data_IF_264445181344
#
_entry.id   IF_264445181344
#
_cell.length_a   1.000
_cell.length_b   1.000
_cell.length_c   1.000
_cell.angle_alpha   90.00
_cell.angle_beta   90.00
_cell.angle_gamma   90.00
#
_symmetry.space_group_name_H-M   'P 1'
#
loop_
_entity.id
_entity.type
_entity.pdbx_description
1 polymer ?
#
# COMPACT_ATOMS: atom_id res chain seq x y z
N UNK A 1 19.15 32.13 4.70
CA UNK A 1 19.03 30.61 5.31
C UNK A 1 18.67 29.68 4.23
N UNK A 2 18.89 28.49 4.25
CA UNK A 2 19.25 27.57 3.42
C UNK A 2 17.74 27.38 3.54
N UNK A 3 17.25 27.22 2.27
CA UNK A 3 15.70 26.92 2.46
C UNK A 3 15.89 25.02 2.79
N UNK A 4 15.30 24.59 3.89
CA UNK A 4 15.04 23.49 3.67
C UNK A 4 14.40 22.63 2.28
N UNK A 5 14.91 21.57 2.17
CA UNK A 5 14.35 21.13 0.47
C UNK A 5 12.75 20.56 1.09
N UNK A 6 11.79 21.05 0.27
CA UNK A 6 10.67 20.18 0.43
C UNK A 6 10.17 18.97 -0.47
N UNK A 7 10.08 17.87 0.12
CA UNK A 7 9.91 16.73 -0.35
C UNK A 7 8.16 16.43 -0.54
N UNK A 8 7.89 16.15 -1.83
CA UNK A 8 6.15 15.25 -1.81
C UNK A 8 6.75 14.15 -1.92
N UNK A 9 6.13 13.10 -1.27
CA UNK A 9 5.33 12.23 -1.08
C UNK A 9 4.26 12.14 -1.69
N UNK A 10 4.12 10.71 -2.70
CA UNK A 10 2.52 10.78 -3.32
C UNK A 10 2.34 9.34 -3.48
N UNK A 11 1.47 9.14 -2.13
CA UNK A 11 1.29 7.74 -1.74
C UNK A 11 -0.29 7.37 -1.52
N UNK A 12 -0.80 5.90 -2.19
CA UNK A 12 -2.05 5.14 -2.11
C UNK A 12 -2.93 6.02 -0.41
N UNK A 13 -3.49 6.46 -0.07
CA UNK A 13 -4.75 6.22 0.20
C UNK A 13 -4.66 5.34 2.01
N UNK A 14 -4.60 4.05 1.32
CA UNK A 14 -4.63 3.11 2.16
C UNK A 14 -3.55 2.68 3.59
N UNK A 15 -2.38 3.57 2.91
CA UNK A 15 -1.17 3.73 3.50
C UNK A 15 -1.15 4.57 4.73
N UNK A 16 -2.29 5.28 4.62
CA UNK A 16 -2.26 7.00 5.26
C UNK A 16 -1.84 6.64 6.67
N UNK A 17 -2.64 6.06 7.70
CA UNK A 17 -2.21 5.83 8.88
C UNK A 17 -0.92 4.99 8.71
N UNK A 18 -0.26 4.23 8.69
CA UNK A 18 1.50 4.05 8.75
C UNK A 18 2.13 4.85 8.41
N UNK A 19 1.56 5.97 7.43
CA UNK A 19 2.82 6.68 6.74
C UNK A 19 3.07 8.05 7.95
N UNK A 20 1.39 8.39 8.22
CA UNK A 20 1.85 9.68 9.32
C UNK A 20 2.51 8.87 10.89
N UNK A 21 2.15 8.15 11.00
CA UNK A 21 3.25 7.44 11.81
C UNK A 21 4.37 7.17 12.02
N UNK A 22 4.99 7.08 11.10
CA UNK A 22 6.11 6.88 10.44
C UNK A 22 7.06 8.62 10.34
N UNK A 23 6.02 9.28 9.55
CA UNK A 23 6.06 10.71 9.62
C UNK A 23 6.61 11.14 10.79
N UNK A 24 5.86 11.23 12.12
CA UNK A 24 5.83 11.19 13.53
C UNK A 24 7.09 10.95 13.92
N UNK A 25 6.80 9.70 13.56
CA UNK A 25 8.26 8.73 14.41
C UNK A 25 9.40 9.31 14.24
N UNK A 26 9.55 9.73 12.69
CA UNK A 26 11.10 10.29 11.99
C UNK A 26 11.42 11.83 12.26
N UNK A 27 10.49 12.33 13.13
CA UNK A 27 10.41 13.76 12.37
C UNK A 27 10.23 14.71 11.12
N UNK A 28 9.60 14.11 10.32
CA UNK A 28 9.52 14.64 8.80
C UNK A 28 8.65 15.84 8.70
N UNK A 29 8.92 16.58 9.48
CA UNK A 29 8.31 18.00 9.27
C UNK A 29 8.31 18.38 7.69
N UNK A 30 9.24 18.44 6.87
CA UNK A 30 9.59 19.03 5.87
C UNK A 30 9.17 18.54 5.00
N UNK A 31 8.44 16.79 4.88
CA UNK A 31 7.91 16.10 4.06
C UNK A 31 6.32 16.80 3.87
N UNK A 32 6.04 17.16 2.56
CA UNK A 32 4.64 16.70 2.23
C UNK A 32 3.78 15.41 1.35
N UNK A 33 2.74 15.26 2.26
CA UNK A 33 2.50 13.97 1.37
C UNK A 33 0.71 13.93 1.17
N UNK A 34 1.02 13.73 -0.43
CA UNK A 34 -0.30 13.99 -0.79
C UNK A 34 -1.00 12.19 -1.65
N UNK A 35 -2.39 11.98 -0.75
CA UNK A 35 -2.69 10.46 -0.69
C UNK A 35 -3.72 10.70 -2.17
N UNK A 36 -3.53 9.48 -2.71
CA UNK A 36 -4.56 9.02 -4.00
C UNK A 36 -5.77 8.19 -3.31
N UNK A 37 -6.85 8.48 -3.97
CA UNK A 37 -7.81 7.34 -3.27
C UNK A 37 -7.43 6.11 -3.15
N UNK A 38 -7.95 5.37 -2.11
CA UNK A 38 -7.53 4.26 -1.51
C UNK A 38 -8.68 3.18 -2.66
N UNK A 39 -10.17 4.12 -3.19
CA UNK A 39 -11.17 2.97 -4.08
C UNK A 39 -9.98 2.72 -5.33
N UNK A 40 -9.07 3.22 -5.43
CA UNK A 40 -8.15 2.61 -6.11
C UNK A 40 -7.51 1.28 -6.76
N UNK A 41 -7.79 1.01 -5.27
CA UNK A 41 -7.40 -0.89 -5.04
C UNK A 41 -7.82 -1.18 -6.23
N UNK A 42 -9.37 -1.51 -6.16
CA UNK A 42 -10.11 -2.04 -7.28
C UNK A 42 -9.98 -1.25 -8.46
N UNK A 43 -9.07 -0.32 -9.22
CA UNK A 43 -9.06 0.15 -10.16
C UNK A 43 -8.15 0.54 -10.43
N UNK A 44 -6.93 -0.53 -10.74
CA UNK A 44 -5.32 -0.08 -10.37
C UNK A 44 -5.17 1.18 -12.32
N UNK A 45 -5.93 0.21 -12.96
CA UNK A 45 -5.42 1.16 -14.14
C UNK A 45 -5.24 2.79 -14.24
N UNK A 46 -6.33 3.13 -12.93
CA UNK A 46 -5.88 4.99 -12.62
C UNK A 46 -4.88 5.56 -11.73
N UNK A 47 -4.07 4.51 -11.20
CA UNK A 47 -3.38 4.83 -10.42
C UNK A 47 -2.09 5.45 -11.28
N UNK A 48 -1.49 5.41 -12.47
CA UNK A 48 -0.05 5.88 -13.33
C UNK A 48 -1.14 7.15 -13.77
N UNK A 49 -2.27 7.21 -14.33
CA UNK A 49 -2.91 8.76 -14.73
C UNK A 49 -2.84 9.80 -13.83
N UNK A 50 -3.33 9.35 -11.92
CA UNK A 50 -3.48 10.08 -11.09
C UNK A 50 -2.47 10.89 -10.65
N UNK A 51 -1.16 9.50 -10.69
CA UNK A 51 0.30 9.65 -10.58
C UNK A 51 0.68 10.74 -11.16
N UNK A 52 0.31 10.79 -12.61
CA UNK A 52 0.73 11.73 -13.39
C UNK A 52 0.30 13.28 -13.30
N UNK A 53 -1.31 13.44 -13.05
CA UNK A 53 -1.65 14.80 -12.81
C UNK A 53 -0.82 15.02 -11.55
N UNK A 54 -0.70 14.82 -10.64
CA UNK A 54 0.00 14.90 -9.34
C UNK A 54 1.31 15.63 -9.42
N UNK A 55 2.14 14.45 -10.39
CA UNK A 55 3.48 15.08 -10.61
C UNK A 55 3.62 16.33 -11.47
N UNK A 56 2.77 16.17 -12.32
CA UNK A 56 2.41 17.60 -13.71
C UNK A 56 2.30 18.94 -12.71
N UNK A 57 1.87 18.80 -11.88
CA UNK A 57 1.31 19.88 -10.55
C UNK A 57 2.35 19.70 -9.99
N UNK A 58 3.38 18.98 -9.06
CA UNK A 58 4.38 19.25 -8.52
C UNK A 58 5.51 19.68 -9.24
N UNK A 59 6.33 19.59 -10.34
CA UNK A 59 7.00 19.97 -11.20
C UNK A 59 7.29 21.42 -10.64
N UNK A 60 8.67 21.26 -10.28
CA UNK A 60 9.67 22.72 -10.06
C UNK A 60 8.98 23.54 -8.77
N UNK A 61 8.22 22.37 -7.68
CA UNK A 61 7.97 22.77 -6.39
C UNK A 61 8.75 22.03 -5.53
N UNK A 62 9.43 21.12 -5.55
CA UNK A 62 9.67 20.11 -4.81
C UNK A 62 11.12 19.85 -5.32
N UNK A 63 11.88 19.57 -4.12
CA UNK A 63 13.76 19.42 -4.28
C UNK A 63 13.28 17.55 -4.94
N UNK A 64 12.69 17.25 -4.24
CA UNK A 64 12.33 15.75 -4.38
C UNK A 64 11.16 15.11 -4.46
N UNK A 65 10.73 14.22 -5.51
CA UNK A 65 9.52 13.59 -4.97
C UNK A 65 9.66 11.89 -5.18
N UNK A 66 8.75 11.23 -3.86
CA UNK A 66 8.41 10.07 -4.32
C UNK A 66 7.34 9.29 -4.44
N UNK A 67 7.23 8.21 -4.97
CA UNK A 67 5.97 7.53 -5.37
C UNK A 67 5.68 6.36 -3.97
N UNK A 68 4.61 6.13 -3.25
CA UNK A 68 4.84 5.36 -1.94
C UNK A 68 3.71 4.49 -2.52
N UNK A 69 4.14 3.53 -3.73
CA UNK A 69 2.92 3.15 -4.49
C UNK A 69 4.43 1.43 -4.81
N UNK A 70 3.68 0.34 -4.63
CA UNK A 70 4.04 -0.88 -5.19
C UNK A 70 3.56 -0.94 -7.26
N UNK A 71 3.37 -1.80 -8.19
CA UNK A 71 2.97 -1.91 -8.93
C UNK A 71 1.35 -1.91 -8.84
N UNK A 72 1.25 -2.60 -7.64
CA UNK A 72 -0.33 -2.48 -7.39
C UNK A 72 -1.60 -2.92 -8.32
N UNK A 73 -1.23 -4.03 -9.69
CA UNK A 73 -1.94 -4.37 -10.74
C UNK A 73 -1.97 -3.18 -12.06
N UNK A 74 -0.85 -2.35 -11.78
CA UNK A 74 -1.10 -1.27 -12.80
C UNK A 74 -0.36 -1.90 -14.17
N UNK A 75 0.07 -3.17 -14.10
CA UNK A 75 0.90 -3.66 -14.96
C UNK A 75 2.08 -3.09 -15.54
N UNK A 76 3.04 -2.56 -14.57
CA UNK A 76 3.95 -1.92 -15.08
C UNK A 76 4.01 -0.31 -15.35
N UNK A 77 2.38 -0.05 -15.24
CA UNK A 77 1.97 1.45 -15.38
C UNK A 77 2.79 2.28 -14.48
N UNK A 78 3.01 2.14 -13.72
CA UNK A 78 3.27 3.29 -12.42
C UNK A 78 5.32 3.40 -13.13
N UNK A 79 5.80 2.68 -13.62
CA UNK A 79 7.27 2.34 -14.06
C UNK A 79 7.22 3.26 -15.16
N UNK A 80 6.71 2.75 -16.19
CA UNK A 80 6.85 3.21 -17.42
C UNK A 80 6.58 5.07 -17.20
N UNK A 81 5.52 5.18 -16.31
CA UNK A 81 5.18 6.66 -16.27
C UNK A 81 6.50 7.39 -15.45
N UNK A 82 7.02 6.98 -14.58
CA UNK A 82 8.21 7.76 -13.41
C UNK A 82 9.34 7.60 -14.61
N UNK A 83 10.05 6.66 -15.52
CA UNK A 83 10.71 6.75 -16.46
C UNK A 83 10.98 8.10 -16.84
N UNK A 84 9.52 9.04 -17.24
CA UNK A 84 10.07 10.50 -17.82
C UNK A 84 10.07 11.29 -16.28
N UNK A 85 9.99 11.33 -15.20
CA UNK A 85 10.31 11.96 -13.81
C UNK A 85 11.76 11.51 -13.30
N UNK A 86 12.42 12.16 -12.59
CA UNK A 86 12.98 12.00 -11.93
C UNK A 86 12.46 11.38 -10.38
N UNK A 87 11.79 10.31 -10.54
CA UNK A 87 11.34 10.13 -9.78
C UNK A 87 11.52 8.76 -8.72
N UNK A 88 11.82 8.26 -7.64
CA UNK A 88 11.49 6.64 -6.94
C UNK A 88 10.37 6.49 -6.73
N UNK A 89 9.98 4.89 -6.72
CA UNK A 89 9.14 4.60 -6.60
C UNK A 89 9.48 3.38 -5.14
N UNK A 90 8.32 2.70 -4.47
CA UNK A 90 8.77 2.05 -3.72
C UNK A 90 8.78 0.52 -3.88
N UNK A 91 9.59 -0.18 -4.18
CA UNK A 91 9.89 -1.94 -5.17
C UNK A 91 8.44 -2.26 -4.69
N UNK A 92 8.23 -3.51 -5.31
CA UNK A 92 7.46 -4.64 -4.84
C UNK A 92 6.18 -4.44 -6.01
N UNK A 93 5.46 -5.78 -6.35
CA UNK A 93 4.62 -5.92 -7.02
C UNK A 93 3.25 -5.55 -6.01
N UNK A 94 3.20 -5.92 -4.81
CA UNK A 94 1.93 -5.29 -4.22
C UNK A 94 2.35 -4.41 -2.88
N UNK A 95 1.49 -3.60 -2.51
CA UNK A 95 1.61 -3.24 -1.10
C UNK A 95 2.13 -3.94 0.18
N UNK A 96 1.10 -5.66 0.03
CA UNK A 96 1.18 -6.08 1.00
C UNK A 96 2.83 -6.41 1.53
N UNK A 97 3.67 -6.32 0.08
CA UNK A 97 5.01 -6.80 0.57
C UNK A 97 5.73 -5.74 1.35
N UNK A 98 5.22 -4.55 1.28
CA UNK A 98 5.67 -3.69 2.16
C UNK A 98 5.69 -3.65 3.46
N UNK A 99 4.79 -4.71 3.76
CA UNK A 99 4.15 -5.13 5.54
C UNK A 99 5.03 -6.46 5.47
N UNK A 100 5.28 -7.64 4.82
CA UNK A 100 5.75 -8.76 5.22
C UNK A 100 7.02 -8.81 4.54
N UNK A 101 7.46 -8.12 3.79
CA UNK A 101 8.94 -7.95 3.16
C UNK A 101 8.83 -9.11 1.94
N UNK A 102 9.40 -9.34 0.74
CA UNK A 102 9.09 -9.68 -0.49
C UNK A 102 9.35 -10.48 -0.30
N UNK A 103 10.49 -11.39 0.47
CA UNK A 103 10.65 -12.82 0.17
C UNK A 103 9.52 -13.93 0.95
N UNK A 104 8.84 -13.08 2.39
CA UNK A 104 8.31 -13.44 2.98
C UNK A 104 6.79 -13.46 2.04
N UNK A 105 6.28 -12.37 1.52
CA UNK A 105 5.31 -12.24 0.82
C UNK A 105 5.09 -13.40 -0.59
N UNK A 106 6.25 -13.37 -1.01
CA UNK A 106 6.89 -14.78 -2.33
C UNK A 106 6.26 -15.76 -1.68
N UNK A 107 7.06 -16.19 -0.44
CA UNK A 107 6.91 -17.68 0.12
C UNK A 107 5.12 -17.79 0.45
N UNK A 108 4.31 -16.79 1.00
CA UNK A 108 2.98 -17.37 1.08
C UNK A 108 2.52 -17.31 -0.24
N UNK A 109 3.19 -16.72 -1.26
CA UNK A 109 2.28 -17.06 -2.73
C UNK A 109 2.57 -18.36 -3.20
N UNK A 110 3.64 -19.08 -3.33
CA UNK A 110 3.98 -20.05 -3.51
C UNK A 110 3.33 -21.08 -2.52
N UNK A 111 3.51 -21.37 -1.55
CA UNK A 111 2.60 -21.99 -0.70
C UNK A 111 1.00 -21.78 -0.72
N UNK A 112 0.52 -20.69 -0.75
CA UNK A 112 -1.00 -21.02 -1.16
C UNK A 112 -1.53 -19.47 -2.22
N UNK A 113 -1.39 -19.72 -3.81
CA UNK A 113 -1.60 -18.68 -4.64
C UNK A 113 -2.90 -18.02 -4.66
N UNK A 114 -3.85 -18.70 -3.84
CA UNK A 114 -5.19 -18.96 -3.64
C UNK A 114 -5.65 -17.91 -2.54
N UNK A 115 -4.46 -17.31 -1.86
CA UNK A 115 -4.99 -16.48 -0.74
C UNK A 115 -5.16 -14.81 -0.45
N UNK A 116 -6.39 -14.41 -0.25
CA UNK A 116 -6.58 -13.25 -0.25
C UNK A 116 -6.12 -12.57 0.82
N UNK A 117 -5.33 -11.14 0.91
CA UNK A 117 -4.84 -10.44 1.53
C UNK A 117 -5.84 -9.24 2.49
N UNK A 118 -5.85 -9.35 3.84
CA UNK A 118 -6.30 -8.04 4.24
C UNK A 118 -5.23 -7.40 5.30
N UNK A 119 -5.24 -5.72 5.00
CA UNK A 119 -4.39 -5.26 5.58
C UNK A 119 -5.32 -4.04 7.29
N UNK A 120 -4.74 -3.93 8.21
CA UNK A 120 -5.56 -3.27 9.56
C UNK A 120 -6.56 -2.35 8.69
N UNK A 121 -5.98 -1.09 7.23
CA UNK A 121 -6.74 -0.36 6.09
C UNK A 121 -8.00 -1.04 6.04
N UNK A 122 -7.55 -2.27 5.38
CA UNK A 122 -8.69 -2.81 4.42
C UNK A 122 -9.54 -3.81 5.31
N UNK A 123 -8.99 -4.23 6.35
CA UNK A 123 -10.10 -4.81 7.57
C UNK A 123 -10.99 -3.80 8.08
N UNK A 124 -10.50 -2.70 8.27
CA UNK A 124 -11.71 -1.47 8.43
C UNK A 124 -12.38 -1.03 7.37
N UNK A 125 -11.85 -1.14 6.88
CA UNK A 125 -12.89 -0.69 5.10
C UNK A 125 -13.50 -2.02 4.59
N UNK A 126 -13.60 -2.95 4.90
CA UNK A 126 -14.03 -4.33 4.15
C UNK A 126 -14.99 -4.53 3.76
N UNK A 127 -16.11 -3.82 4.77
CA UNK A 127 -17.42 -3.63 3.96
C UNK A 127 -17.59 -2.86 2.86
N UNK A 128 -16.94 -1.87 2.64
CA UNK A 128 -16.92 -1.00 2.00
C UNK A 128 -16.46 -1.64 0.73
N UNK A 129 -14.78 -1.71 1.06
CA UNK A 129 -13.88 -1.98 -0.18
C UNK A 129 -14.45 -3.28 -1.32
N UNK A 130 -14.65 -4.00 -0.05
CA UNK A 130 -14.76 -5.30 -0.86
C UNK A 130 -16.34 -5.59 -1.01
N UNK A 131 -17.05 -5.65 -0.29
CA UNK A 131 -18.26 -6.16 -0.04
C UNK A 131 -19.60 -4.88 -0.79
N UNK A 132 -19.49 -3.80 -0.83
CA UNK A 132 -20.20 -3.17 -1.59
C UNK A 132 -19.67 -2.71 -2.83
N UNK A 133 -18.47 -2.53 -3.24
CA UNK A 133 -17.54 -2.27 -4.54
C UNK A 133 -17.48 -3.08 -5.31
N UNK A 134 -17.73 -4.18 -4.68
CA UNK A 134 -17.71 -5.74 -5.43
C UNK A 134 -19.38 -6.47 -5.59
N UNK A 135 -20.19 -5.18 -4.91
CA UNK A 135 -21.48 -5.76 -5.63
C UNK A 135 -21.99 -7.02 -4.62
N UNK A 136 -21.25 -7.39 -3.86
CA UNK A 136 -22.02 -8.82 -3.00
C UNK A 136 -22.88 -8.49 -1.80
N UNK A 137 -23.62 -7.17 -1.85
CA UNK A 137 -24.36 -7.07 -0.89
C UNK A 137 -26.16 -6.79 -1.76
N UNK A 138 -25.57 -6.73 -2.87
CA UNK A 138 -26.61 -6.78 -3.96
C UNK A 138 -26.77 -7.97 -4.69
N UNK A 139 -25.93 -8.67 -5.27
CA UNK A 139 -25.80 -9.81 -6.07
C UNK A 139 -24.72 -10.60 -4.95
N UNK A 140 -25.09 -11.19 -4.23
CA UNK A 140 -24.04 -12.52 -3.21
C UNK A 140 -23.83 -13.58 -4.16
N UNK A 141 -24.16 -14.01 -5.55
CA UNK A 141 -23.72 -15.00 -6.62
C UNK A 141 -22.67 -14.63 -6.89
N UNK A 142 -22.11 -13.10 -7.00
CA UNK A 142 -21.00 -12.85 -7.27
C UNK A 142 -19.63 -13.17 -6.51
N UNK A 143 -19.77 -13.45 -5.57
CA UNK A 143 -18.99 -14.18 -4.74
C UNK A 143 -18.37 -15.17 -4.83
N UNK A 144 -18.97 -16.03 -5.00
CA UNK A 144 -18.35 -17.29 -6.27
C UNK A 144 -17.38 -17.16 -7.44
N UNK A 145 -18.05 -16.22 -8.37
CA UNK A 145 -17.01 -15.66 -9.16
C UNK A 145 -15.99 -15.41 -8.92
N UNK A 146 -15.94 -14.13 -8.09
CA UNK A 146 -14.70 -13.51 -7.48
C UNK A 146 -13.83 -14.42 -6.56
N UNK A 147 -14.04 -14.97 -5.97
CA UNK A 147 -13.10 -16.01 -4.53
C UNK A 147 -13.47 -17.31 -4.91
N UNK A 148 -14.04 -18.30 -5.95
CA UNK A 148 -13.30 -19.31 -6.51
C UNK A 148 -12.60 -20.17 -6.16
N UNK A 149 -11.37 -19.35 -6.59
CA UNK A 149 -9.87 -19.75 -6.69
C UNK A 149 -9.26 -19.44 -5.44
N UNK A 150 -10.10 -18.57 -4.37
CA UNK A 150 -9.06 -18.40 -3.39
C UNK A 150 -9.67 -19.39 -1.98
N UNK A 151 -8.69 -19.90 -1.00
CA UNK A 151 -8.29 -20.72 -0.02
C UNK A 151 -8.65 -20.01 0.91
N UNK A 152 -7.90 -18.76 1.50
CA UNK A 152 -7.02 -18.56 2.63
C UNK A 152 -7.21 -17.24 2.58
N UNK A 153 -7.49 -16.54 3.82
CA UNK A 153 -7.34 -15.33 4.09
C UNK A 153 -6.26 -14.79 5.04
N UNK A 154 -5.14 -14.23 4.76
CA UNK A 154 -4.37 -13.41 5.54
C UNK A 154 -4.52 -11.86 6.43
N UNK A 155 -4.56 -11.88 7.25
CA UNK A 155 -4.34 -10.69 7.85
C UNK A 155 -3.13 -10.27 8.28
N UNK A 156 -2.32 -9.53 7.21
CA UNK A 156 -1.15 -8.74 7.97
C UNK A 156 -1.68 -7.60 8.42
N UNK A 157 -1.29 -8.05 10.05
CA UNK A 157 -1.70 -6.91 11.08
C UNK A 157 -0.30 -5.81 11.08
N UNK A 158 -0.55 -4.73 11.26
CA UNK A 158 0.00 -3.71 11.52
C UNK A 158 0.18 -2.87 12.66
N UNK A 159 -0.96 -3.44 13.38
CA UNK A 159 -0.85 -3.09 15.09
C UNK A 159 -1.75 -4.34 15.85
N UNK A 160 -1.24 -4.50 16.97
CA UNK A 160 -1.81 -5.43 18.05
C UNK A 160 -3.07 -5.33 18.40
N UNK A 161 -4.03 -5.34 17.59
CA UNK A 161 -5.31 -4.97 18.16
C UNK A 161 -6.24 -5.88 17.65
N UNK A 162 -7.30 -6.59 19.06
CA UNK A 162 -8.25 -7.56 18.97
C UNK A 162 -9.11 -7.54 18.67
N UNK A 163 -9.72 -6.32 17.83
CA UNK A 163 -11.03 -5.43 17.55
C UNK A 163 -11.23 -6.21 15.97
N UNK A 164 -9.67 -5.66 15.56
CA UNK A 164 -9.26 -6.01 13.89
C UNK A 164 -9.21 -6.91 13.91
N UNK A 165 -8.37 -8.15 14.44
CA UNK A 165 -8.69 -9.56 14.30
C UNK A 165 -9.74 -10.28 14.11
N UNK A 166 -10.90 -9.82 15.30
CA UNK A 166 -11.70 -10.61 15.62
C UNK A 166 -12.80 -10.13 14.09
N UNK A 167 -12.53 -8.33 13.42
CA UNK A 167 -13.29 -8.25 12.35
C UNK A 167 -12.66 -8.79 11.23
N UNK A 168 -11.40 -9.30 10.70
CA UNK A 168 -10.77 -9.99 10.22
C UNK A 168 -11.26 -11.49 10.08
N UNK A 169 -11.19 -12.23 11.10
CA UNK A 169 -11.78 -13.41 10.92
C UNK A 169 -13.17 -13.71 10.63
N UNK A 170 -13.76 -12.39 11.04
CA UNK A 170 -15.44 -12.40 10.69
C UNK A 170 -15.73 -12.62 9.05
N UNK A 171 -14.38 -11.22 8.24
CA UNK A 171 -14.52 -11.34 6.84
C UNK A 171 -14.17 -12.56 6.23
N UNK A 172 -13.18 -13.60 6.96
CA UNK A 172 -12.72 -14.72 6.30
C UNK A 172 -13.60 -16.04 6.53
N UNK A 173 -14.51 -15.69 7.15
CA UNK A 173 -16.08 -16.43 7.81
C UNK A 173 -16.60 -16.11 6.59
N UNK A 174 -17.20 -14.88 6.29
CA UNK A 174 -17.86 -14.13 5.01
C UNK A 174 -17.91 -14.63 3.71
N UNK A 175 -16.48 -14.56 3.30
CA UNK A 175 -15.94 -15.16 1.65
C UNK A 175 -16.09 -16.82 1.94
N UNK A 176 -16.07 -16.99 3.31
CA UNK A 176 -15.78 -18.94 3.42
C UNK A 176 -14.19 -19.17 3.17
N UNK A 177 -13.80 -18.62 3.31
CA UNK A 177 -12.01 -18.73 3.49
C UNK A 177 -10.92 -19.01 4.94
N UNK A 178 -10.12 -19.92 4.87
CA UNK A 178 -9.22 -20.06 5.80
C UNK A 178 -8.72 -18.95 6.82
N UNK A 179 -8.97 -18.66 8.05
CA UNK A 179 -8.40 -17.52 8.66
C UNK A 179 -7.27 -17.60 9.06
N UNK A 180 -5.75 -17.12 8.20
CA UNK A 180 -4.57 -16.72 8.76
C UNK A 180 -4.40 -15.26 9.41
N UNK A 181 -3.92 -15.21 10.80
CA UNK A 181 -3.51 -13.94 11.38
C UNK A 181 -1.83 -14.12 11.35
N UNK A 182 -1.18 -12.89 10.76
CA UNK A 182 0.24 -12.37 10.98
C UNK A 182 0.47 -10.97 11.21
N UNK A 183 1.45 -11.35 12.24
CA UNK A 183 1.45 -9.58 12.94
C UNK A 183 2.57 -9.34 11.88
N UNK A 184 2.69 -8.23 11.52
CA UNK A 184 4.17 -7.63 10.70
C UNK A 184 4.65 -6.29 11.15
N UNK A 185 3.39 -5.55 11.48
CA UNK A 185 3.95 -4.41 12.02
C UNK A 185 3.87 -3.65 10.90
N UNK A 186 5.19 -2.41 10.63
CA UNK A 186 4.36 -1.78 9.63
C UNK A 186 6.12 -2.30 8.50
N UNK A 187 6.72 -2.99 8.57
CA UNK A 187 7.39 -3.66 7.95
C UNK A 187 9.04 -3.23 7.14
N UNK A 188 9.02 -3.65 6.16
CA UNK A 188 9.85 -2.86 5.31
C UNK A 188 9.31 -1.47 4.85
N UNK A 189 8.30 -0.89 5.27
CA UNK A 189 8.10 0.38 5.01
C UNK A 189 8.34 1.74 5.96
N UNK A 190 8.71 0.95 7.21
CA UNK A 190 9.50 1.36 8.52
C UNK A 190 10.75 1.74 8.13
N UNK A 191 11.78 0.55 6.94
CA UNK A 191 12.94 1.11 6.77
C UNK A 191 13.93 1.71 5.23
N UNK A 192 12.28 1.66 4.53
CA UNK A 192 12.55 2.80 2.85
C UNK A 192 12.42 3.90 3.47
N UNK A 193 11.62 4.37 4.31
CA UNK A 193 11.32 5.89 4.73
C UNK A 193 12.72 6.10 5.77
N UNK A 194 13.36 5.41 6.70
CA UNK A 194 14.56 5.83 7.16
C UNK A 194 15.72 5.96 6.41
N UNK A 195 15.76 5.20 5.36
CA UNK A 195 16.77 5.67 4.28
C UNK A 195 16.49 6.83 3.22
N UNK A 196 15.01 7.14 3.02
CA UNK A 196 14.92 8.24 1.99
C UNK A 196 15.22 9.66 2.99
N UNK A 197 15.40 9.76 4.33
CA UNK A 197 15.68 10.67 5.25
C UNK A 197 16.97 10.47 5.64
N UNK A 198 17.65 9.70 5.13
CA UNK A 198 19.31 10.08 5.71
C UNK A 198 19.75 11.09 4.58
N UNK A 199 20.75 11.81 4.78
CA UNK A 199 21.32 12.77 3.59
C UNK A 199 22.52 11.92 3.16
N UNK A 200 22.37 11.64 1.43
CA UNK A 200 23.31 11.37 0.95
C UNK A 200 24.97 12.16 0.75
N UNK A 201 24.90 12.24 1.90
CA UNK A 201 26.60 12.67 1.88
C UNK A 201 27.71 11.42 2.15
N UNK A 202 27.47 11.17 0.98
CA UNK A 202 29.37 10.44 0.75
C UNK A 202 29.86 11.11 -0.67
N UNK A 203 30.53 12.35 0.11
CA UNK A 203 31.06 12.82 -0.80
C UNK A 203 32.14 12.22 -0.05
N UNK A 204 33.11 11.13 -1.07
CA UNK A 204 34.71 10.30 -1.21
C UNK A 204 34.94 11.29 -1.32
N UNK A 205 35.86 12.00 -0.09
CA UNK A 205 37.24 12.67 -0.25
C UNK A 205 38.23 11.58 -0.89
#
# INVERSE_FOLDING_TARGET
MKQIPQVLMLACGALSREIEALKRQNQMDCWTVRYLPASWHNLPHKIPQGLEENLKKAKNHYSRIYVAYADCGSGGGIDRLIEDYDVERLPGAHCYEFFSGTENFETMMEEEPGTFFLTDFLVKTFEKLVIRELGLDVHPELKNEYFKNYHRLVYLAQTEDSELREKAEKAADQLELQFEYRFTGYGVLAVSYTHLTLPTTYEVL
#
